data_IF_703509865307
#
_entry.id   IF_703509865307
#
_cell.length_a   1.000
_cell.length_b   1.000
_cell.length_c   1.000
_cell.angle_alpha   90.00
_cell.angle_beta   90.00
_cell.angle_gamma   90.00
#
_symmetry.space_group_name_H-M   'P 1'
#
loop_
_entity.id
_entity.type
_entity.pdbx_description
1 polymer ?
#
# COMPACT_ATOMS: atom_id res chain seq x y z
N UNK A 1 7.74 19.70 -16.04
CA UNK A 1 8.47 18.59 -14.48
C UNK A 1 7.47 17.22 -14.57
N UNK A 2 7.64 16.41 -14.99
CA UNK A 2 6.21 14.85 -15.08
C UNK A 2 6.46 14.75 -13.99
N UNK A 3 6.10 15.03 -12.81
CA UNK A 3 6.34 13.87 -11.55
C UNK A 3 5.08 12.53 -11.87
N UNK A 4 6.27 11.69 -12.05
CA UNK A 4 5.90 10.04 -12.22
C UNK A 4 5.72 9.76 -10.81
N UNK A 5 4.21 9.84 -10.33
CA UNK A 5 3.45 9.61 -9.01
C UNK A 5 3.84 8.14 -9.38
N UNK A 6 4.12 7.25 -8.39
CA UNK A 6 4.03 5.62 -7.60
C UNK A 6 2.59 5.41 -8.02
N UNK A 7 2.44 4.00 -8.30
CA UNK A 7 0.74 3.71 -8.33
C UNK A 7 0.51 2.34 -8.11
N UNK A 8 -0.59 2.51 -7.00
CA UNK A 8 -0.91 1.28 -6.07
C UNK A 8 -1.49 0.20 -7.08
N UNK A 9 -1.19 -1.20 -7.03
CA UNK A 9 -1.83 -1.98 -8.01
C UNK A 9 -1.73 -3.01 -6.88
N UNK A 10 -3.24 -4.03 -7.09
CA UNK A 10 -3.56 -5.05 -6.34
C UNK A 10 -2.98 -6.64 -6.67
N UNK A 11 -2.42 -7.21 -6.00
CA UNK A 11 -1.86 -8.84 -6.62
C UNK A 11 -3.06 -9.13 -6.55
N UNK A 12 -3.27 -10.35 -7.54
CA UNK A 12 -4.88 -10.77 -8.18
C UNK A 12 -4.29 -12.16 -8.12
N UNK A 13 -5.33 -13.07 -7.20
CA UNK A 13 -4.58 -14.34 -7.12
C UNK A 13 -5.08 -15.25 -8.39
N UNK A 14 -5.06 -16.65 -8.76
CA UNK A 14 -5.29 -17.29 -10.30
C UNK A 14 -6.47 -17.46 -9.73
N UNK A 15 -7.50 -17.41 -8.88
CA UNK A 15 -8.51 -17.36 -8.58
C UNK A 15 -9.47 -16.27 -9.44
N UNK A 16 -8.66 -15.21 -9.01
CA UNK A 16 -9.42 -13.96 -9.39
C UNK A 16 -9.89 -13.32 -8.65
N UNK A 17 -9.28 -13.37 -7.15
CA UNK A 17 -9.34 -12.85 -6.00
C UNK A 17 -8.62 -11.55 -5.85
N UNK A 18 -8.73 -10.69 -5.01
CA UNK A 18 -7.70 -9.39 -4.90
C UNK A 18 -7.88 -9.45 -3.09
N UNK A 19 -7.46 -10.33 -2.58
CA UNK A 19 -7.37 -9.80 -1.02
C UNK A 19 -7.21 -8.78 -0.19
N UNK A 20 -6.09 -7.98 -0.62
CA UNK A 20 -5.96 -6.76 0.01
C UNK A 20 -6.98 -5.63 -0.15
N UNK A 21 -7.39 -5.76 -1.86
CA UNK A 21 -8.65 -4.82 -1.93
C UNK A 21 -9.87 -5.10 -1.68
N UNK A 22 -10.00 -6.58 -1.55
CA UNK A 22 -11.27 -7.23 -0.51
C UNK A 22 -11.35 -6.89 0.93
N UNK A 23 -10.20 -7.21 1.78
CA UNK A 23 -9.94 -6.75 2.71
C UNK A 23 -10.06 -4.79 3.47
N UNK A 24 -9.45 -4.02 2.61
CA UNK A 24 -9.62 -2.65 2.63
C UNK A 24 -11.33 -2.48 2.57
N UNK A 25 -11.75 -2.94 1.40
CA UNK A 25 -13.58 -2.53 1.67
C UNK A 25 -14.27 -3.72 2.41
N UNK A 26 -13.90 -4.25 3.37
CA UNK A 26 -14.68 -4.62 4.60
C UNK A 26 -14.60 -3.84 5.85
N UNK A 27 -13.48 -2.98 5.97
CA UNK A 27 -13.09 -2.23 6.65
C UNK A 27 -14.36 -1.24 6.77
N UNK A 28 -14.48 -0.89 8.12
CA UNK A 28 -15.17 0.26 8.88
C UNK A 28 -14.49 1.63 7.91
N UNK A 29 -15.28 2.85 7.94
CA UNK A 29 -14.90 3.96 7.43
C UNK A 29 -13.91 4.68 7.85
N UNK A 30 -13.71 4.63 9.46
CA UNK A 30 -12.28 5.24 10.41
C UNK A 30 -10.73 4.89 9.72
N UNK A 31 -10.97 2.95 9.37
CA UNK A 31 -9.91 2.59 8.89
C UNK A 31 -9.66 2.48 7.86
N UNK A 32 -10.39 2.68 6.82
CA UNK A 32 -10.18 3.16 5.32
C UNK A 32 -9.61 4.60 5.50
N UNK A 33 -10.14 5.65 5.99
CA UNK A 33 -9.53 6.51 5.84
C UNK A 33 -7.93 6.75 6.02
N UNK A 34 -7.86 5.89 7.66
CA UNK A 34 -6.26 5.84 7.49
C UNK A 34 -5.13 4.88 6.64
N UNK A 35 -5.84 4.14 6.50
CA UNK A 35 -5.34 3.10 4.71
C UNK A 35 -5.23 4.38 3.49
N UNK A 36 -6.08 4.67 3.48
CA UNK A 36 -6.02 6.20 1.76
C UNK A 36 -4.95 6.86 2.41
N UNK A 37 -5.13 8.03 3.68
CA UNK A 37 -3.56 8.71 3.79
C UNK A 37 -2.50 8.18 3.70
N UNK A 38 -2.25 6.64 3.80
CA UNK A 38 -1.04 5.87 3.69
C UNK A 38 -0.98 5.68 2.21
N UNK A 39 -1.45 5.58 1.25
CA UNK A 39 -1.76 5.22 0.09
C UNK A 39 -1.42 6.37 -0.51
N UNK A 40 -1.60 7.54 -0.33
CA UNK A 40 -1.05 8.86 -0.81
C UNK A 40 0.29 9.13 -0.88
N UNK A 41 0.93 8.83 0.83
CA UNK A 41 2.53 9.13 0.96
C UNK A 41 3.21 8.11 -0.17
N UNK A 42 2.55 7.04 -0.04
CA UNK A 42 3.42 5.58 -0.75
C UNK A 42 3.45 6.27 -2.33
N UNK A 43 2.14 6.69 -2.99
CA UNK A 43 2.05 7.01 -4.15
C UNK A 43 3.01 8.18 -4.20
N UNK A 44 3.44 9.54 -3.57
CA UNK A 44 4.25 10.45 -3.93
C UNK A 44 5.68 10.31 -3.14
N UNK A 45 5.83 9.08 -2.47
CA UNK A 45 7.11 8.96 -2.22
C UNK A 45 7.81 7.35 -2.39
N UNK A 46 6.97 6.42 -2.56
CA UNK A 46 7.30 4.83 -2.89
C UNK A 46 7.95 4.57 -1.96
N UNK A 47 8.79 3.55 -2.35
CA UNK A 47 9.69 3.01 -0.87
C UNK A 47 10.64 3.90 0.31
N UNK A 48 11.16 5.37 -0.46
CA UNK A 48 11.63 5.70 0.08
C UNK A 48 10.98 6.63 1.34
N UNK A 49 9.61 5.96 1.67
CA UNK A 49 8.16 6.53 2.61
C UNK A 49 9.55 6.72 3.96
N UNK A 50 9.97 5.39 3.71
CA UNK A 50 10.34 4.49 4.97
C UNK A 50 9.69 4.95 6.43
N UNK A 51 10.31 4.41 7.97
CA UNK A 51 9.49 4.65 8.95
C UNK A 51 9.12 5.97 9.32
N UNK A 52 8.01 6.04 10.17
CA UNK A 52 6.74 4.87 10.86
C UNK A 52 6.02 4.09 9.50
N UNK A 53 5.87 4.55 8.55
CA UNK A 53 4.70 3.99 7.70
C UNK A 53 5.36 2.71 7.27
N UNK A 54 6.85 2.53 6.54
CA UNK A 54 6.91 1.40 6.15
C UNK A 54 8.42 0.89 6.62
N UNK A 55 8.27 -0.29 6.15
CA UNK A 55 9.57 -0.88 6.66
C UNK A 55 10.15 -2.36 6.18
N UNK A 56 11.21 -2.49 5.40
CA UNK A 56 11.77 -3.44 4.81
C UNK A 56 11.83 -4.89 5.47
N UNK A 57 11.53 -5.46 4.96
CA UNK A 57 11.63 -6.77 5.66
C UNK A 57 12.47 -7.64 4.98
N UNK A 58 13.37 -8.34 6.19
CA UNK A 58 14.60 -8.47 6.67
C UNK A 58 14.61 -9.85 5.74
N UNK A 59 16.00 -10.12 4.57
CA UNK A 59 16.28 -11.35 3.96
C UNK A 59 15.21 -11.58 2.38
N UNK A 60 14.52 -10.10 2.45
CA UNK A 60 13.61 -10.10 1.54
C UNK A 60 13.50 -8.89 0.28
N UNK A 61 12.94 -9.11 -0.86
CA UNK A 61 12.81 -7.67 -1.61
C UNK A 61 10.95 -7.01 -1.24
N UNK A 62 10.41 -7.59 0.07
CA UNK A 62 9.05 -7.17 0.47
C UNK A 62 9.13 -6.17 1.28
N UNK A 63 8.36 -5.12 1.54
CA UNK A 63 7.75 -4.00 2.58
C UNK A 63 6.59 -4.20 2.93
N UNK A 64 6.13 -4.19 4.37
CA UNK A 64 5.35 -3.97 5.38
C UNK A 64 4.49 -2.37 5.48
N UNK A 65 3.60 -2.35 4.78
CA UNK A 65 2.85 -1.18 5.25
C UNK A 65 2.24 -1.30 7.09
N UNK A 66 2.86 -0.18 7.71
CA UNK A 66 2.07 0.24 9.14
C UNK A 66 1.58 1.03 9.68
#
# INVERSE_FOLDING_TARGET
MTNQNWKIVYYKTLQGNLPAAEFINSLEAKAKDKIINTFDLLTEFGIKLGPPHCKKLSGTQVWELR
#
